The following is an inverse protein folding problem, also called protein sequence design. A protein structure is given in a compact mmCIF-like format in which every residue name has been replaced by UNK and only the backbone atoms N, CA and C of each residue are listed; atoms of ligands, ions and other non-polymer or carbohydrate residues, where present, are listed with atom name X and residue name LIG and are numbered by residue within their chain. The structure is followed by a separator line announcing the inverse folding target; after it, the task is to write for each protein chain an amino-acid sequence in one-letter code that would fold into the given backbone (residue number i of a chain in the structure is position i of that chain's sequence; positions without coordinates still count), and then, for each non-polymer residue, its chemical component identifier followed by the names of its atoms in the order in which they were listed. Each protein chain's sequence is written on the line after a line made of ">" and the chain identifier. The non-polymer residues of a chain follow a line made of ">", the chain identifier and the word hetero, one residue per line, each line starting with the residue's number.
data_IF_441916428701
#
_entry.id   IF_441916428701
#
_cell.length_a   1.000
_cell.length_b   1.000
_cell.length_c   1.000
_cell.angle_alpha   90.00
_cell.angle_beta   90.00
_cell.angle_gamma   90.00
#
_symmetry.space_group_name_H-M   'P 1'
#
loop_
_entity.id
_entity.type
_entity.pdbx_description
1 polymer ?
#
# COMPACT_ATOMS: atom_id res chain seq x y z
N UNK A 1 -2.93 -15.24 -13.65
CA UNK A 1 -3.30 -13.48 -14.37
C UNK A 1 -3.56 -13.13 -12.77
N UNK A 2 -2.78 -13.64 -11.54
CA UNK A 2 -2.91 -12.88 -10.11
C UNK A 2 -1.77 -11.85 -9.76
N UNK A 3 -1.17 -11.53 -10.66
CA UNK A 3 0.20 -10.02 -10.22
C UNK A 3 0.12 -8.84 -10.19
N UNK A 4 -1.00 -8.45 -10.70
CA UNK A 4 -1.33 -6.65 -10.49
C UNK A 4 -2.52 -6.30 -9.09
N UNK A 5 -3.01 -7.60 -8.43
CA UNK A 5 -3.91 -7.25 -7.41
C UNK A 5 -3.53 -6.98 -6.54
N UNK A 6 -2.58 -7.75 -6.03
CA UNK A 6 -1.92 -7.58 -4.55
C UNK A 6 -1.21 -5.95 -4.67
N UNK A 7 -0.02 -5.68 -5.71
CA UNK A 7 0.05 -4.37 -5.38
C UNK A 7 -0.86 -2.84 -5.35
N UNK A 8 -2.39 -3.37 -5.85
CA UNK A 8 -2.80 -2.44 -5.85
C UNK A 8 -3.72 -2.07 -4.59
N UNK A 9 -3.77 -3.26 -4.02
CA UNK A 9 -4.25 -3.33 -3.08
C UNK A 9 -3.52 -2.87 -1.56
N UNK A 10 -2.46 -3.12 -1.53
CA UNK A 10 -0.93 -2.30 -0.63
C UNK A 10 -1.14 -0.65 -1.22
N UNK A 11 -1.11 -0.37 -2.15
CA UNK A 11 -1.23 0.75 -2.98
C UNK A 11 -2.81 1.51 -2.02
N UNK A 12 -3.73 0.92 -2.19
CA UNK A 12 -4.88 1.54 -1.13
C UNK A 12 -4.32 1.17 0.01
N UNK A 13 -4.10 0.02 0.29
CA UNK A 13 -3.93 -0.06 1.93
C UNK A 13 -3.09 1.18 2.62
N UNK A 14 -2.19 1.39 2.12
CA UNK A 14 -0.97 2.41 2.70
C UNK A 14 -1.98 3.77 2.62
N UNK A 15 -2.57 4.20 1.28
CA UNK A 15 -3.41 5.16 1.40
C UNK A 15 -4.82 5.52 2.69
N UNK A 16 -5.07 4.43 2.60
CA UNK A 16 -6.29 4.15 3.64
C UNK A 16 -5.98 4.69 4.88
N UNK A 17 -4.60 4.32 5.15
CA UNK A 17 -3.95 4.34 6.88
C UNK A 17 -3.07 5.89 6.39
N UNK A 18 -2.84 6.54 5.78
CA UNK A 18 -2.53 7.88 5.50
C UNK A 18 -3.39 8.86 5.63
N UNK A 19 -4.93 8.39 5.30
CA UNK A 19 -6.08 9.08 5.48
C UNK A 19 -6.97 9.16 6.76
N UNK A 20 -6.45 7.94 7.54
CA UNK A 20 -7.19 7.65 8.64
C UNK A 20 -5.98 8.36 10.06
N UNK A 21 -4.65 8.64 9.30
CA UNK A 21 -3.83 9.16 10.58
C UNK A 21 -3.75 10.35 10.47
N UNK A 22 -3.92 11.26 9.73
CA UNK A 22 -4.19 12.56 9.38
C UNK A 22 -5.80 13.02 9.92
N UNK A 23 -6.60 12.25 10.06
CA UNK A 23 -7.88 12.28 10.14
C UNK A 23 -8.93 13.06 9.02
N UNK A 24 -8.48 12.39 7.57
CA UNK A 24 -8.88 13.00 6.47
C UNK A 24 -10.01 12.14 6.23
N UNK A 25 -10.15 11.04 7.28
CA UNK A 25 -11.05 9.61 7.14
C UNK A 25 -10.84 9.01 8.37
N UNK A 26 -12.43 9.25 9.06
CA UNK A 26 -12.77 8.29 10.22
C UNK A 26 -13.77 7.07 10.17
N UNK A 27 -12.78 5.93 11.36
CA UNK A 27 -13.66 4.98 11.40
C UNK A 27 -14.94 4.87 12.29
N UNK A 28 -15.64 4.85 11.33
CA UNK A 28 -17.14 4.76 12.50
C UNK A 28 -17.49 3.39 12.83
N UNK A 29 -17.04 2.32 12.87
CA UNK A 29 -17.11 1.32 13.27
C UNK A 29 -17.69 0.12 11.92
N UNK A 30 -18.82 0.79 11.27
CA UNK A 30 -19.50 -0.07 10.43
C UNK A 30 -19.06 0.45 8.77
N UNK A 31 -18.67 1.74 8.87
CA UNK A 31 -18.53 2.60 7.70
C UNK A 31 -17.67 3.63 7.87
N UNK A 32 -16.53 4.00 6.87
CA UNK A 32 -15.60 5.07 6.94
C UNK A 32 -16.69 5.97 6.62
N UNK A 33 -16.06 6.98 7.16
CA UNK A 33 -16.34 9.01 6.85
C UNK A 33 -15.52 9.78 6.19
N UNK A 34 -16.27 11.09 6.11
CA UNK A 34 -14.81 11.83 5.95
C UNK A 34 -14.55 12.80 7.29
N UNK A 35 -13.71 12.91 7.41
CA UNK A 35 -12.98 13.27 8.82
C UNK A 35 -13.11 14.92 8.66
N UNK A 36 -12.63 15.75 9.61
CA UNK A 36 -12.97 17.37 9.85
C UNK A 36 -11.40 17.90 8.69
N UNK A 37 -10.41 17.09 8.45
CA UNK A 37 -9.01 17.56 7.91
C UNK A 37 -9.60 17.54 6.38
N UNK A 38 -9.38 18.34 5.44
CA UNK A 38 -9.28 18.39 3.99
C UNK A 38 -8.52 17.39 3.15
N UNK A 39 -8.70 16.60 2.54
CA UNK A 39 -7.27 16.36 1.56
C UNK A 39 -6.71 16.73 0.55
N UNK A 40 -5.66 17.45 0.38
CA UNK A 40 -5.40 17.88 -0.30
C UNK A 40 -4.22 17.25 -1.62
N UNK A 41 -3.94 16.35 -1.43
CA UNK A 41 -2.90 15.21 -2.44
C UNK A 41 -4.53 14.34 -3.22
N UNK A 42 -3.84 15.03 -4.39
CA UNK A 42 -5.44 14.26 -5.24
C UNK A 42 -5.38 13.04 -5.26
N UNK A 43 -4.43 12.05 -5.38
CA UNK A 43 -4.48 10.90 -5.16
C UNK A 43 -5.45 9.85 -3.68
N UNK A 44 -4.71 10.81 -2.29
CA UNK A 44 -5.44 10.25 -1.39
C UNK A 44 -6.93 10.89 -1.55
N UNK A 45 -7.26 11.89 -2.29
CA UNK A 45 -8.98 12.62 -2.55
C UNK A 45 -9.73 11.63 -3.37
N UNK A 46 -8.77 10.66 -4.33
CA UNK A 46 -9.52 10.39 -5.11
C UNK A 46 -9.31 9.00 -4.23
N UNK A 47 -8.62 8.33 -3.71
CA UNK A 47 -9.04 7.28 -2.57
C UNK A 47 -10.50 7.48 -1.81
N UNK A 48 -10.22 8.40 -0.51
CA UNK A 48 -11.12 8.86 -0.30
C UNK A 48 -12.92 9.10 -0.60
N UNK A 49 -12.69 9.97 -1.87
CA UNK A 49 -13.97 9.64 -2.61
C UNK A 49 -14.37 8.04 -3.17
N UNK A 50 -13.69 7.44 -3.78
CA UNK A 50 -13.60 6.34 -4.14
C UNK A 50 -14.54 5.39 -3.22
N UNK A 51 -13.93 5.51 -1.44
CA UNK A 51 -14.53 4.65 -0.49
C UNK A 51 -15.97 5.12 -0.44
N UNK A 52 -16.17 6.66 -0.16
CA UNK A 52 -17.18 6.60 0.61
C UNK A 52 -18.32 7.22 -0.84
N UNK A 53 -17.86 7.14 -2.13
CA UNK A 53 -19.25 6.85 -2.94
C UNK A 53 -20.02 6.03 -3.07
N UNK A 54 -19.70 4.86 -2.14
CA UNK A 54 -21.00 3.77 -2.10
C UNK A 54 -21.55 4.12 -0.24
N UNK A 55 -21.36 4.97 0.33
CA UNK A 55 -21.73 4.51 1.54
C UNK A 55 -20.56 4.84 3.00
N UNK A 56 -19.64 4.23 1.98
CA UNK A 56 -18.20 4.22 3.16
C UNK A 56 -18.40 3.10 3.66
N UNK A 57 -19.43 2.29 3.39
CA UNK A 57 -19.01 0.37 4.15
C UNK A 57 -18.11 -0.47 3.92
N UNK A 58 -17.82 -0.89 4.93
CA UNK A 58 -16.28 -1.53 4.97
C UNK A 58 -16.56 -2.93 4.24
N UNK A 59 -18.02 -3.38 4.48
CA UNK A 59 -18.35 -4.29 3.47
C UNK A 59 -18.21 -3.77 1.67
N UNK A 60 -17.86 -2.88 1.88
CA UNK A 60 -18.07 -1.81 0.03
C UNK A 60 -16.28 -2.31 -0.10
N UNK A 61 -15.30 -2.31 0.66
CA UNK A 61 -14.43 -2.09 0.51
C UNK A 61 -13.47 -2.98 -1.10
N UNK A 62 -14.31 -4.02 -0.77
CA UNK A 62 -13.89 -4.59 -2.39
C UNK A 62 -14.39 -4.38 -3.22
N UNK A 63 -15.11 -3.92 -3.56
CA UNK A 63 -15.64 -2.70 -5.03
C UNK A 63 -14.73 -0.95 -4.65
N UNK A 64 -14.09 -0.93 -3.61
CA UNK A 64 -13.00 0.00 -3.64
C UNK A 64 -11.42 -0.31 -4.23
N UNK A 65 -11.15 -1.72 -4.05
CA UNK A 65 -10.09 -2.11 -4.20
C UNK A 65 -9.98 -3.26 -5.47
N UNK A 66 -11.26 -3.49 -6.19
CA UNK A 66 -10.97 -4.81 -7.55
C UNK A 66 -11.31 -3.80 -8.18
N UNK A 67 -11.41 -4.69 -9.37
CA UNK A 67 -11.80 -4.33 -11.08
C UNK A 67 -11.19 -3.17 -11.88
N UNK A 68 -11.41 -2.39 -11.89
CA UNK A 68 -10.92 -1.17 -12.98
C UNK A 68 -10.24 -0.31 -12.07
N UNK A 69 -10.66 -0.12 -10.80
CA UNK A 69 -10.09 0.64 -9.38
C UNK A 69 -8.83 0.28 -8.98
N UNK A 70 -8.77 -0.73 -8.96
CA UNK A 70 -7.40 -1.33 -8.60
C UNK A 70 -6.01 -1.20 -10.03
N UNK A 71 -6.56 -1.45 -11.17
CA UNK A 71 -5.75 -0.37 -12.75
C UNK A 71 -5.52 0.73 -12.54
N UNK A 72 -6.35 1.38 -12.20
CA UNK A 72 -6.16 3.08 -12.13
C UNK A 72 -5.63 3.58 -10.28
N UNK A 73 -5.57 2.99 -9.64
CA UNK A 73 -4.34 2.91 -8.42
C UNK A 73 -3.09 3.13 -8.74
N UNK A 74 -2.98 1.57 -9.79
CA UNK A 74 -1.52 1.98 -9.91
C UNK A 74 -1.14 2.80 -11.14
N UNK A 75 -2.08 3.17 -11.82
CA UNK A 75 -1.81 4.18 -12.87
C UNK A 75 -1.51 5.60 -12.04
N UNK A 76 -2.45 6.28 -11.48
CA UNK A 76 -2.73 7.19 -10.52
C UNK A 76 -1.18 7.56 -9.42
N UNK A 77 -0.76 6.29 -9.37
CA UNK A 77 0.69 6.27 -8.42
C UNK A 77 1.74 6.02 -9.59
N UNK A 78 1.67 5.48 -9.75
CA UNK A 78 2.68 5.74 -11.40
C UNK A 78 2.97 7.02 -12.14
N UNK A 79 1.58 7.73 -12.27
CA UNK A 79 1.39 9.37 -12.60
C UNK A 79 2.11 10.42 -11.49
N UNK A 80 1.82 10.42 -10.38
CA UNK A 80 2.66 10.88 -9.12
C UNK A 80 4.07 10.69 -8.80
N UNK A 81 4.87 9.07 -8.93
CA UNK A 81 6.36 8.92 -9.65
C UNK A 81 6.72 9.61 -10.40
N UNK A 82 6.15 9.77 -11.45
CA UNK A 82 6.61 10.52 -12.98
C UNK A 82 6.61 11.93 -12.38
N UNK A 83 5.64 12.43 -11.94
CA UNK A 83 5.15 14.07 -11.60
C UNK A 83 6.11 14.63 -10.39
N UNK A 84 6.56 13.71 -9.77
CA UNK A 84 8.00 14.48 -8.59
C UNK A 84 9.07 13.54 -9.29
N UNK A 85 9.45 13.35 -9.93
CA UNK A 85 10.77 12.92 -10.71
C UNK A 85 10.96 11.77 -10.43
N UNK A 86 10.90 11.29 -9.48
CA UNK A 86 11.34 9.75 -8.91
C UNK A 86 10.95 8.30 -9.89
N UNK A 87 10.27 9.10 -10.82
CA UNK A 87 10.50 8.08 -11.94
C UNK A 87 10.49 8.12 -13.40
N UNK A 88 11.07 7.37 -13.95
CA UNK A 88 10.37 7.92 -16.15
C UNK A 88 10.09 6.64 -16.53
N UNK A 89 8.78 6.91 -17.45
CA UNK A 89 7.82 5.91 -18.49
C UNK A 89 8.81 5.95 -19.85
N UNK A 90 9.24 4.75 -19.46
CA UNK A 90 9.89 4.46 -20.84
C UNK A 90 8.80 3.47 -21.86
N UNK A 91 9.23 3.50 -22.95
CA UNK A 91 8.43 2.54 -23.56
C UNK A 91 8.83 1.22 -23.74
N UNK A 92 7.37 0.33 -23.68
CA UNK A 92 7.93 -0.85 -23.26
C UNK A 92 8.32 -1.27 -25.09
N UNK A 93 9.57 -1.72 -25.32
CA UNK A 93 10.28 -1.99 -26.85
C UNK A 93 9.12 -4.05 -26.96
N UNK A 94 8.75 -3.74 -27.44
CA UNK A 94 7.86 -5.25 -28.09
C UNK A 94 8.66 -5.82 -29.17
N UNK A 95 9.47 -6.68 -29.64
CA UNK A 95 10.34 -6.82 -30.68
C UNK A 95 10.81 -5.88 -30.95
N UNK A 96 11.98 -5.88 -30.78
CA UNK A 96 13.58 -5.35 -31.42
C UNK A 96 13.04 -3.47 -32.20
N UNK A 97 12.20 -3.75 -33.02
CA UNK A 97 12.09 -2.73 -33.93
C UNK A 97 10.78 -1.89 -33.88
N UNK A 98 9.63 -2.01 -33.42
CA UNK A 98 8.80 -1.34 -33.05
C UNK A 98 8.14 -0.94 -31.55
N UNK A 99 8.20 0.43 -31.43
CA UNK A 99 7.50 0.88 -30.32
C UNK A 99 6.20 1.02 -30.69
N UNK A 100 5.30 0.21 -30.38
CA UNK A 100 3.84 0.09 -30.73
C UNK A 100 3.70 0.94 -29.10
N UNK A 101 2.79 1.93 -28.80
CA UNK A 101 2.44 2.90 -27.62
C UNK A 101 1.00 1.79 -27.34
N UNK A 102 0.67 0.90 -27.43
CA UNK A 102 -0.47 0.29 -27.04
C UNK A 102 -0.94 -0.76 -25.97
N UNK A 103 0.46 -1.00 -25.67
CA UNK A 103 0.17 -1.92 -24.13
C UNK A 103 1.21 -1.54 -23.23
N UNK A 104 1.14 -0.24 -22.38
CA UNK A 104 1.37 -0.34 -21.17
C UNK A 104 3.62 0.42 -21.46
N UNK A 105 3.90 1.78 -20.83
CA UNK A 105 4.60 2.12 -20.49
C UNK A 105 5.41 1.15 -19.31
N UNK A 106 6.26 0.90 -19.63
CA UNK A 106 7.34 0.60 -18.34
C UNK A 106 7.75 1.42 -17.45
N UNK A 107 7.88 1.28 -16.10
CA UNK A 107 8.13 2.87 -15.63
C UNK A 107 9.77 2.24 -14.89
N UNK A 108 10.05 3.30 -15.04
CA UNK A 108 11.60 3.18 -14.61
C UNK A 108 11.83 3.88 -13.32
N UNK A 109 12.10 3.03 -11.97
CA UNK A 109 12.10 4.18 -10.81
C UNK A 109 13.38 4.50 -11.09
N UNK A 110 13.65 6.07 -10.36
CA UNK A 110 14.92 6.45 -10.39
C UNK A 110 15.47 6.40 -8.86
N UNK A 111 16.93 5.69 -8.86
CA UNK A 111 17.87 5.68 -7.39
C UNK A 111 17.69 6.96 -7.31
N UNK A 112 17.04 7.19 -6.23
CA UNK A 112 17.20 8.49 -5.17
C UNK A 112 17.24 8.33 -3.80
N UNK A 113 18.30 9.16 -2.77
CA UNK A 113 18.98 8.90 -2.05
C UNK A 113 17.67 8.49 -0.92
N UNK A 114 16.46 9.12 -1.15
CA UNK A 114 14.99 9.22 0.04
C UNK A 114 14.91 7.42 -0.76
N UNK A 115 14.51 7.02 -1.50
CA UNK A 115 14.30 5.30 -1.28
C UNK A 115 15.44 4.70 -1.08
N UNK A 116 16.69 4.80 -1.15
CA UNK A 116 17.73 4.11 -0.19
C UNK A 116 17.26 4.50 0.70
N UNK A 117 17.10 5.53 1.30
CA UNK A 117 17.18 5.56 3.22
C UNK A 117 15.97 4.82 3.43
N UNK A 118 14.92 4.65 2.96
CA UNK A 118 13.85 3.87 3.75
C UNK A 118 14.01 2.41 3.37
N UNK A 119 14.61 2.02 2.30
CA UNK A 119 15.01 0.62 2.51
C UNK A 119 16.20 0.46 3.62
N UNK A 120 17.37 1.03 3.93
CA UNK A 120 18.25 1.17 4.31
C UNK A 120 17.31 1.25 6.25
N UNK A 121 16.82 1.44 6.30
CA UNK A 121 15.98 2.27 7.66
C UNK A 121 15.17 0.65 7.77
N UNK A 122 13.98 0.24 6.69
CA UNK A 122 13.58 -0.70 7.25
C UNK A 122 14.34 -2.33 7.61
N UNK A 123 15.33 -2.28 6.59
CA UNK A 123 16.14 -3.30 6.80
C UNK A 123 17.03 -3.29 8.25
N UNK A 124 17.64 -2.11 8.73
CA UNK A 124 17.48 -1.89 10.10
C UNK A 124 16.82 -2.14 11.10
N UNK A 125 15.89 -1.78 10.70
CA UNK A 125 14.32 -2.33 11.74
C UNK A 125 13.95 -3.50 11.95
N UNK A 126 14.20 -4.56 10.64
CA UNK A 126 14.18 -6.13 10.54
C UNK A 126 15.59 -6.52 11.44
N UNK A 127 16.45 -6.24 11.13
CA UNK A 127 17.74 -6.68 12.27
C UNK A 127 17.58 -6.10 13.24
N UNK A 128 17.14 -5.06 14.07
CA UNK A 128 17.17 -5.01 15.17
C UNK A 128 16.89 -3.53 15.61
N UNK A 129 17.15 -2.90 15.24
CA UNK A 129 16.90 -1.12 15.34
C UNK A 129 15.18 -0.80 15.51
N UNK A 130 15.03 0.54 16.34
CA UNK A 130 13.74 0.68 16.82
C UNK A 130 13.40 1.30 15.55
N UNK A 131 11.99 1.23 15.41
CA UNK A 131 11.89 1.87 13.68
C UNK A 131 11.37 3.11 13.92
N UNK A 132 11.40 4.01 13.03
CA UNK A 132 10.44 5.79 13.29
C UNK A 132 9.14 4.68 13.08
N UNK A 133 8.05 6.05 13.06
CA UNK A 133 6.51 5.63 12.94
C UNK A 133 6.65 5.41 11.04
N UNK A 134 7.27 6.45 10.41
CA UNK A 134 6.83 5.56 9.20
C UNK A 134 7.08 4.68 8.83
N UNK A 135 8.47 4.16 9.22
CA UNK A 135 8.90 2.88 8.92
C UNK A 135 8.43 1.60 9.56
N UNK A 136 8.08 1.78 10.69
CA UNK A 136 7.25 0.81 11.48
C UNK A 136 5.93 0.59 10.31
N UNK A 137 5.48 1.54 10.46
CA UNK A 137 3.98 1.53 8.86
C UNK A 137 4.24 0.35 7.94
N UNK A 138 5.04 0.93 7.23
CA UNK A 138 5.43 0.16 6.12
C UNK A 138 6.10 -1.20 6.36
N UNK A 139 6.58 -1.50 7.23
CA UNK A 139 6.88 -2.78 7.82
C UNK A 139 5.35 -3.63 8.00
N UNK A 140 4.50 -2.86 8.70
CA UNK A 140 3.50 -3.69 8.60
C UNK A 140 2.72 -3.79 7.66
N UNK A 141 2.84 -3.09 6.59
CA UNK A 141 2.35 -3.22 5.01
C UNK A 141 2.91 -4.14 4.82
N UNK A 142 3.96 -4.00 4.16
CA UNK A 142 5.31 -5.23 3.87
C UNK A 142 4.88 -6.79 4.57
N UNK A 143 4.70 -6.35 5.93
CA UNK A 143 4.69 -8.13 6.62
C UNK A 143 3.26 -8.50 6.42
N UNK A 144 1.94 -7.66 6.37
CA UNK A 144 0.76 -8.16 5.37
C UNK A 144 0.50 -8.58 4.72
N UNK A 145 1.32 -7.54 3.35
CA UNK A 145 1.65 -7.71 1.67
C UNK A 145 2.74 -8.89 1.68
N UNK A 146 3.06 -9.73 2.52
CA UNK A 146 4.32 -10.73 2.47
C UNK A 146 4.82 -10.73 1.89
N UNK A 147 5.59 -9.05 1.51
CA UNK A 147 6.65 -8.73 1.08
C UNK A 147 7.56 -8.19 1.32
N UNK A 148 8.04 -8.61 3.35
CA UNK A 148 9.14 -9.07 3.54
C UNK A 148 10.62 -9.17 3.06
N UNK A 149 10.24 -10.69 2.71
CA UNK A 149 11.38 -11.49 2.16
C UNK A 149 12.19 -10.71 1.05
N UNK A 150 11.73 -10.01 0.51
CA UNK A 150 12.04 -9.04 -0.75
C UNK A 150 12.94 -7.94 -0.06
N UNK A 151 12.99 -7.74 0.65
CA UNK A 151 14.00 -6.07 1.44
C UNK A 151 14.93 -6.75 2.73
N UNK A 152 14.99 -8.43 2.79
CA UNK A 152 16.10 -8.91 3.72
C UNK A 152 16.67 -10.28 3.35
N UNK A 153 17.35 -10.51 2.60
CA UNK A 153 17.57 -11.29 1.72
C UNK A 153 18.71 -12.29 2.68
N UNK A 154 19.17 -11.79 3.41
CA UNK A 154 20.37 -12.17 4.89
C UNK A 154 19.59 -13.50 5.62
N UNK A 155 18.92 -13.30 6.36
CA UNK A 155 17.66 -14.04 7.59
C UNK A 155 16.50 -13.57 7.79
N UNK A 156 15.90 -14.35 6.50
CA UNK A 156 14.62 -14.22 6.31
C UNK A 156 13.56 -14.45 7.68
N UNK A 157 14.23 -15.68 8.28
CA UNK A 157 13.22 -16.02 9.38
C UNK A 157 13.68 -15.00 10.63
N UNK A 158 14.71 -13.96 10.84
CA UNK A 158 14.65 -13.14 11.95
C UNK A 158 13.55 -11.90 11.45
N UNK A 159 13.70 -11.61 9.91
CA UNK A 159 13.08 -10.17 9.64
C UNK A 159 11.43 -10.53 9.49
N UNK A 160 10.93 -11.86 9.16
CA UNK A 160 9.35 -12.28 9.40
C UNK A 160 9.27 -12.26 10.56
N UNK A 161 10.52 -12.55 12.05
CA UNK A 161 9.42 -12.91 12.91
C UNK A 161 9.37 -10.97 14.01
N UNK A 162 10.84 -10.58 13.15
CA UNK A 162 10.71 -9.29 13.78
C UNK A 162 9.23 -8.19 13.16
N UNK A 163 9.26 -8.87 12.12
CA UNK A 163 8.04 -7.93 11.08
C UNK A 163 6.74 -7.68 11.71
N UNK A 164 6.63 -9.08 12.19
CA UNK A 164 5.63 -9.63 12.97
C UNK A 164 5.16 -9.05 14.31
N UNK A 165 6.59 -9.19 15.02
CA UNK A 165 6.31 -8.38 16.16
C UNK A 165 6.11 -7.03 16.15
N UNK A 166 6.77 -6.06 15.25
CA UNK A 166 6.29 -4.77 14.99
C UNK A 166 4.67 -4.43 14.72
N UNK A 167 4.11 -5.46 13.51
CA UNK A 167 2.64 -5.47 13.02
C UNK A 167 1.86 -5.95 14.39
N UNK A 168 2.28 -6.92 15.93
CA UNK A 168 1.83 -6.75 16.60
C UNK A 168 2.08 -5.69 17.68
N UNK A 169 2.74 -5.03 17.32
CA UNK A 169 2.83 -3.08 18.35
C UNK A 169 3.92 -3.84 19.23
N UNK A 170 4.81 -4.47 18.92
CA UNK A 170 6.02 -4.66 19.66
C UNK A 170 7.26 -4.15 18.74
N UNK A 171 8.19 -3.46 19.41
CA UNK A 171 9.70 -2.96 19.65
C UNK A 171 9.21 -1.60 18.86
N UNK A 172 8.16 -0.82 19.34
CA UNK A 172 7.78 0.68 18.52
C UNK A 172 7.69 1.75 19.85
N UNK A 173 7.75 2.31 19.64
CA UNK A 173 6.89 3.65 21.01
C UNK A 173 4.94 3.09 21.25
N UNK A 174 4.59 3.79 22.79
CA UNK A 174 3.87 3.27 22.78
C UNK A 174 2.51 4.05 22.07
N UNK A 175 2.87 5.04 21.36
CA UNK A 175 1.65 5.68 20.34
C UNK A 175 1.69 5.00 19.15
N UNK A 176 2.84 4.82 18.63
CA UNK A 176 2.48 3.59 17.28
C UNK A 176 2.44 2.22 17.59
N UNK A 177 2.54 1.85 18.89
CA UNK A 177 1.67 0.55 18.97
C UNK A 177 0.14 0.89 19.10
N UNK A 178 -0.08 1.86 19.53
CA UNK A 178 -1.58 2.01 19.52
C UNK A 178 -2.35 2.25 18.27
N UNK A 179 -1.42 3.07 17.45
CA UNK A 179 -2.21 3.33 16.29
C UNK A 179 -1.86 1.70 14.86
N UNK A 180 -0.87 1.49 15.27
CA UNK A 180 -0.86 -0.06 14.83
C UNK A 180 -1.61 -0.95 15.28
N UNK A 181 -2.19 -1.16 16.11
CA UNK A 181 -3.04 -2.08 16.60
C UNK A 181 -4.37 -1.33 16.32
N UNK A 182 -5.41 -0.13 16.43
CA UNK A 182 -6.13 -0.01 16.27
C UNK A 182 -7.07 0.09 15.17
N UNK A 183 -5.93 0.74 13.99
CA UNK A 183 -6.21 1.63 12.95
C UNK A 183 -5.43 0.64 11.94
N UNK A 184 -3.58 0.58 11.79
CA UNK A 184 -3.40 0.14 10.70
C UNK A 184 -3.19 -1.43 10.29
N UNK A 185 -3.09 -2.37 11.25
CA UNK A 185 -3.05 -3.29 11.23
C UNK A 185 -4.38 -3.80 10.80
N UNK A 186 -5.92 -3.67 11.20
CA UNK A 186 -7.51 -3.83 10.76
C UNK A 186 -7.37 -3.44 9.67
N UNK A 187 -7.06 -2.15 9.04
CA UNK A 187 -7.52 -1.76 7.94
C UNK A 187 -6.49 -2.65 6.85
N UNK A 188 -5.33 -2.60 7.10
CA UNK A 188 -4.34 -3.43 6.23
C UNK A 188 -4.90 -5.29 5.64
N UNK A 189 -5.42 -5.82 7.03
CA UNK A 189 -6.04 -7.38 6.62
C UNK A 189 -7.18 -6.84 6.20
N UNK A 190 -8.38 -5.75 6.25
CA UNK A 190 -9.73 -5.50 5.43
C UNK A 190 -9.42 -5.55 4.08
N UNK A 191 -8.51 -4.85 3.90
CA UNK A 191 -8.11 -4.47 2.20
C UNK A 191 -7.78 -5.67 1.39
N UNK A 192 -6.81 -6.66 2.29
CA UNK A 192 -6.19 -7.57 1.87
C UNK A 192 -7.05 -8.75 1.43
N UNK A 193 -8.14 -8.90 2.82
CA UNK A 193 -9.18 -10.08 2.73
C UNK A 193 -9.98 -9.78 1.58
N UNK A 194 -10.31 -8.28 1.48
CA UNK A 194 -11.33 -7.72 0.53
C UNK A 194 -10.98 -8.50 -1.23
N UNK A 195 -9.56 -8.29 -1.53
CA UNK A 195 -8.58 -8.85 -2.49
C UNK A 195 -9.01 -9.96 -3.11
N UNK A 196 -8.78 -10.84 -1.90
CA UNK A 196 -8.36 -12.68 -1.83
C UNK A 196 -10.00 -12.65 -1.99
N UNK A 197 -10.97 -12.70 -1.40
CA UNK A 197 -12.53 -12.42 -1.54
C UNK A 197 -12.91 -13.02 -2.85
N UNK A 198 -12.18 -12.16 -4.32
CA UNK A 198 -12.46 -11.89 -5.45
C UNK A 198 -11.90 -12.89 -6.20
N UNK A 199 -11.21 -13.21 -6.11
CA UNK A 199 -9.81 -14.42 -6.89
C UNK A 199 -10.67 -15.53 -6.85
N UNK A 200 -11.18 -15.76 -5.63
CA UNK A 200 -11.86 -17.23 -5.69
C UNK A 200 -13.60 -17.26 -6.50
N UNK A 201 -14.09 -15.98 -6.94
CA UNK A 201 -15.69 -16.18 -7.75
C UNK A 201 -15.05 -16.02 -8.73
N UNK A 202 -13.71 -15.87 -9.52
CA UNK A 202 -13.45 -15.68 -10.48
C UNK A 202 -12.98 -16.73 -11.21
N UNK A 203 -12.63 -18.43 -10.26
CA UNK A 203 -11.99 -19.50 -10.83
C UNK A 203 -13.38 -20.73 -11.21
N UNK A 204 -14.93 -20.13 -10.51
CA UNK A 204 -15.91 -21.18 -11.00
C UNK A 204 -16.57 -20.40 -12.35
N UNK A 205 -15.86 -19.86 -13.23
CA UNK A 205 -16.50 -19.85 -14.17
C UNK A 205 -15.63 -20.07 -15.44
#
# INVERSE_FOLDING_TARGET
>A
MSTLTEPAGLLVAAAMVELLLDASLLDAGTAYRRGPVEVTDPLLGWVADSLLAHGGAKTDLQHAVTGNRGAQMIRRTMDRLVERGLATREPRRVFGYLAMPVFGSALRVHEVDALHYDRAAVRASLEGEEPDEAVAMLIVLLHHGRRVPELSPADLTLAARRARAIADGRHVTLGVAQDIRRLISPTVRAVLAALTATTVIGSER
#
